data_IF_507609205568
#
_entry.id   IF_507609205568
#
_cell.length_a   1.000
_cell.length_b   1.000
_cell.length_c   1.000
_cell.angle_alpha   90.00
_cell.angle_beta   90.00
_cell.angle_gamma   90.00
#
_symmetry.space_group_name_H-M   'P 1'
#
loop_
_entity.id
_entity.type
_entity.pdbx_description
1 polymer ?
#
# COMPACT_ATOMS: atom_id res chain seq x y z
N UNK A 1 -0.67 -22.05 -2.79
CA UNK A 1 -0.47 -20.88 -3.17
C UNK A 1 -1.44 -20.01 -3.64
N UNK A 2 -2.26 -19.68 -4.16
CA UNK A 2 -3.53 -19.04 -4.66
C UNK A 2 -4.68 -18.84 -3.32
N UNK A 3 -4.95 -20.03 -2.56
CA UNK A 3 -5.67 -19.94 -1.84
C UNK A 3 -5.48 -19.19 -0.40
N UNK A 4 -3.72 -19.06 -0.49
CA UNK A 4 -3.36 -18.58 1.10
C UNK A 4 -3.43 -17.03 0.75
N UNK A 5 -3.12 -17.05 -0.58
CA UNK A 5 -2.93 -15.21 -0.75
C UNK A 5 -4.33 -14.52 -0.94
N UNK A 6 -5.00 -15.06 -1.54
CA UNK A 6 -6.58 -15.29 -1.70
C UNK A 6 -7.02 -14.69 -0.14
N UNK A 7 -6.82 -15.74 0.94
CA UNK A 7 -7.50 -15.74 2.15
C UNK A 7 -6.62 -14.22 2.89
N UNK A 8 -5.34 -14.17 2.74
CA UNK A 8 -4.83 -13.40 3.29
C UNK A 8 -5.62 -11.99 2.69
N UNK A 9 -5.61 -11.68 1.35
CA UNK A 9 -6.30 -10.91 0.88
C UNK A 9 -7.49 -10.40 1.28
N UNK A 10 -8.43 -11.52 1.69
CA UNK A 10 -9.65 -11.49 2.11
C UNK A 10 -9.40 -10.99 3.62
N UNK A 11 -8.60 -11.39 4.44
CA UNK A 11 -8.56 -10.93 5.72
C UNK A 11 -8.28 -9.38 5.32
N UNK A 12 -7.27 -9.21 5.02
CA UNK A 12 -7.07 -7.44 4.62
C UNK A 12 -8.14 -6.87 4.30
N UNK A 13 -9.18 -7.02 3.45
CA UNK A 13 -10.39 -6.63 2.97
C UNK A 13 -11.63 -6.29 3.72
N UNK A 14 -11.67 -7.47 4.83
CA UNK A 14 -12.53 -7.23 5.72
C UNK A 14 -12.07 -6.41 6.88
N UNK A 15 -10.54 -6.58 7.15
CA UNK A 15 -9.98 -5.83 8.53
C UNK A 15 -9.99 -4.15 7.87
N UNK A 16 -10.03 -3.85 6.21
CA UNK A 16 -10.02 -2.71 5.59
C UNK A 16 -12.12 -2.21 5.92
N UNK A 17 -12.60 -3.02 5.88
CA UNK A 17 -14.25 -2.78 5.68
C UNK A 17 -14.10 -1.96 7.06
N UNK A 18 -13.50 -2.92 8.26
CA UNK A 18 -13.31 -2.51 9.61
C UNK A 18 -13.33 -0.90 10.04
N UNK A 19 -12.07 -0.89 9.51
CA UNK A 19 -11.16 0.74 9.64
C UNK A 19 -12.59 1.76 8.56
N UNK A 20 -12.70 1.30 7.77
CA UNK A 20 -13.32 2.22 6.94
C UNK A 20 -14.57 3.16 7.92
N UNK A 21 -15.84 1.39 8.74
CA UNK A 21 -16.43 2.11 9.07
C UNK A 21 -16.44 3.00 11.12
N UNK A 22 -15.22 2.22 11.24
CA UNK A 22 -14.77 2.78 12.55
C UNK A 22 -14.72 4.69 12.66
N UNK A 23 -13.44 4.55 11.06
CA UNK A 23 -13.08 5.88 10.43
C UNK A 23 -14.42 7.04 10.44
N UNK A 24 -15.35 6.32 9.93
CA UNK A 24 -16.38 7.08 9.49
C UNK A 24 -17.53 7.43 10.38
N UNK A 25 -17.91 6.09 11.25
CA UNK A 25 -19.33 6.49 11.94
C UNK A 25 -18.65 6.62 13.57
N UNK A 26 -17.45 6.23 14.34
CA UNK A 26 -16.71 6.63 15.39
C UNK A 26 -16.15 7.88 15.42
N UNK A 27 -14.93 8.22 14.56
CA UNK A 27 -13.94 9.05 14.65
C UNK A 27 -14.56 10.29 14.18
N UNK A 28 -14.78 10.26 13.10
CA UNK A 28 -15.08 11.23 12.32
C UNK A 28 -16.93 11.97 12.02
N UNK A 29 -17.73 11.29 12.58
CA UNK A 29 -18.88 12.02 12.64
C UNK A 29 -19.70 11.71 11.42
N UNK A 30 -19.56 10.80 10.93
CA UNK A 30 -20.13 10.73 9.26
C UNK A 30 -19.09 11.57 8.33
N UNK A 31 -18.33 11.91 8.28
CA UNK A 31 -18.04 12.67 7.43
C UNK A 31 -16.79 11.53 6.77
N UNK A 32 -16.49 11.67 5.86
CA UNK A 32 -15.32 11.09 4.96
C UNK A 32 -14.24 11.41 5.25
N UNK A 33 -12.84 10.74 5.50
CA UNK A 33 -11.38 11.18 5.64
C UNK A 33 -10.47 10.67 4.56
N UNK A 34 -10.42 11.30 3.84
CA UNK A 34 -9.79 10.47 2.45
C UNK A 34 -8.23 10.64 2.75
N UNK A 35 -7.67 11.00 3.89
CA UNK A 35 -6.22 10.54 4.12
C UNK A 35 -6.63 9.18 4.27
N UNK A 36 -7.32 8.19 4.34
CA UNK A 36 -7.24 6.69 5.15
C UNK A 36 -8.58 6.19 4.05
N UNK A 37 -8.20 6.89 2.56
CA UNK A 37 -8.68 6.22 1.39
C UNK A 37 -7.47 4.67 1.12
N UNK A 38 -8.42 3.80 0.44
CA UNK A 38 -7.67 2.32 0.53
C UNK A 38 -6.76 2.04 -0.38
N UNK A 39 -5.90 3.24 -0.56
CA UNK A 39 -4.72 3.03 -1.88
C UNK A 39 -3.55 3.56 -1.37
N UNK A 40 -3.18 3.16 -0.54
CA UNK A 40 -1.61 3.27 0.19
C UNK A 40 -1.02 2.08 -0.77
N UNK A 41 0.28 2.05 -1.10
CA UNK A 41 0.95 0.60 -1.61
C UNK A 41 1.10 -0.06 -0.92
N UNK A 42 0.90 -0.02 0.67
CA UNK A 42 1.00 -1.41 1.37
C UNK A 42 -0.80 -1.58 1.16
N UNK A 43 -1.72 -0.89 0.36
CA UNK A 43 -3.11 -1.54 0.30
C UNK A 43 -3.25 -2.63 -1.00
N UNK A 44 -2.25 -2.12 -2.06
CA UNK A 44 -1.87 -2.68 -3.20
C UNK A 44 -1.81 -4.34 -2.94
N UNK A 45 -1.10 -5.15 -2.19
CA UNK A 45 -1.22 -6.22 -2.04
C UNK A 45 -2.76 -6.75 -2.40
N UNK A 46 -3.76 -6.02 -0.95
CA UNK A 46 -5.34 -6.72 -0.61
C UNK A 46 -5.75 -6.79 -1.95
N UNK A 47 -5.57 -5.82 -2.70
CA UNK A 47 -6.80 -5.87 -3.83
C UNK A 47 -5.74 -7.39 -4.87
N UNK A 48 -4.50 -7.18 -4.73
CA UNK A 48 -3.75 -8.29 -5.61
C UNK A 48 -4.32 -9.78 -5.79
N UNK A 49 -4.03 -9.70 -4.01
CA UNK A 49 -4.78 -10.91 -3.77
C UNK A 49 -6.45 -11.46 -3.29
N UNK A 50 -7.18 -10.66 -3.45
CA UNK A 50 -8.35 -10.59 -3.26
C UNK A 50 -8.50 -11.28 -5.15
N UNK A 51 -8.03 -10.43 -6.49
CA UNK A 51 -8.09 -10.88 -7.69
C UNK A 51 -7.22 -12.21 -8.61
N UNK A 52 -6.59 -12.88 -7.20
CA UNK A 52 -5.41 -13.62 -7.98
C UNK A 52 -6.58 -14.74 -8.48
N UNK A 53 -7.27 -15.39 -7.87
CA UNK A 53 -8.30 -16.11 -8.16
C UNK A 53 -8.60 -16.37 -9.89
N UNK A 54 -9.06 -15.02 -9.96
CA UNK A 54 -10.07 -14.73 -11.37
C UNK A 54 -8.67 -14.36 -12.57
N UNK A 55 -7.59 -14.26 -12.12
CA UNK A 55 -6.62 -13.81 -13.55
C UNK A 55 -5.70 -15.37 -13.62
N UNK A 56 -5.03 -15.37 -15.15
CA UNK A 56 -4.14 -16.23 -15.28
C UNK A 56 -3.07 -16.32 -15.17
N UNK A 57 -2.20 -17.48 -14.86
CA UNK A 57 -1.11 -17.39 -14.67
C UNK A 57 -0.27 -16.55 -15.01
N UNK A 58 0.08 -16.07 -16.24
CA UNK A 58 1.03 -15.07 -16.33
C UNK A 58 1.20 -13.48 -15.35
N UNK A 59 -0.27 -13.07 -15.43
CA UNK A 59 -0.54 -12.23 -14.42
C UNK A 59 -0.49 -12.32 -12.87
N UNK A 60 -0.84 -13.34 -12.42
CA UNK A 60 -0.74 -13.70 -11.53
C UNK A 60 0.98 -14.22 -11.22
N UNK A 61 1.74 -14.51 -11.92
CA UNK A 61 3.06 -14.31 -11.57
C UNK A 61 3.71 -12.93 -11.35
N UNK A 62 3.42 -11.93 -12.08
CA UNK A 62 3.27 -10.57 -11.69
C UNK A 62 2.85 -10.26 -10.10
N UNK A 63 1.21 -10.70 -9.80
CA UNK A 63 1.06 -10.48 -8.18
C UNK A 63 2.04 -10.79 -6.93
N UNK A 64 2.28 -12.05 -7.23
CA UNK A 64 3.09 -12.54 -6.82
C UNK A 64 4.64 -12.02 -6.50
N UNK A 65 4.90 -11.77 -7.48
CA UNK A 65 6.87 -10.63 -7.29
C UNK A 65 6.06 -9.31 -6.56
N UNK A 66 5.12 -8.92 -7.01
CA UNK A 66 4.53 -7.43 -6.91
C UNK A 66 4.59 -7.37 -4.94
N UNK A 67 3.95 -8.77 -4.68
CA UNK A 67 3.44 -8.80 -3.35
C UNK A 67 4.78 -9.34 -2.35
N UNK A 68 5.56 -9.95 -2.86
CA UNK A 68 6.89 -10.04 -2.63
C UNK A 68 7.54 -9.08 -2.68
N UNK A 69 7.74 -8.13 -3.54
CA UNK A 69 9.14 -7.20 -3.24
C UNK A 69 8.08 -5.81 -2.59
N UNK A 70 6.86 -5.15 -2.92
CA UNK A 70 6.77 -4.09 -2.74
C UNK A 70 5.96 -4.35 -1.06
N UNK A 71 5.30 -5.54 -1.35
CA UNK A 71 4.21 -6.20 0.60
C UNK A 71 5.20 -6.23 1.37
N UNK A 72 6.31 -6.96 1.10
CA UNK A 72 7.13 -7.27 2.03
C UNK A 72 8.10 -6.15 2.21
N UNK A 73 8.33 -5.20 1.50
CA UNK A 73 9.16 -4.03 1.73
C UNK A 73 8.38 -3.47 2.21
N UNK A 74 7.21 -2.72 2.23
CA UNK A 74 5.91 -1.92 3.20
C UNK A 74 5.99 -2.49 4.27
N UNK A 75 5.67 -3.78 4.29
CA UNK A 75 5.16 -4.53 5.60
C UNK A 75 6.45 -4.17 6.82
N UNK A 76 7.96 -4.71 6.22
CA UNK A 76 8.73 -4.16 7.26
C UNK A 76 9.56 -2.46 7.76
N UNK A 77 8.83 -2.06 6.50
CA UNK A 77 9.59 -0.58 6.79
C UNK A 77 8.28 0.13 7.77
N UNK A 78 7.02 -0.43 7.85
CA UNK A 78 6.22 -0.01 8.98
C UNK A 78 6.14 -0.32 10.07
N UNK A 79 6.92 -1.49 10.23
CA UNK A 79 6.91 -1.40 11.37
C UNK A 79 8.46 -1.39 12.15
N UNK A 80 9.44 -0.92 11.13
CA UNK A 80 10.63 -0.09 11.24
C UNK A 80 10.26 0.93 11.76
N UNK A 81 9.08 2.02 11.44
CA UNK A 81 9.12 3.02 11.48
C UNK A 81 7.68 3.04 12.12
N UNK A 82 7.45 2.34 13.44
CA UNK A 82 5.29 2.71 13.92
C UNK A 82 5.18 3.35 13.95
N UNK A 83 5.30 4.70 14.01
CA UNK A 83 4.84 6.18 14.65
C UNK A 83 3.31 6.35 13.58
N UNK A 84 3.33 5.72 12.72
CA UNK A 84 2.13 6.06 11.16
C UNK A 84 1.11 4.22 11.64
N UNK A 85 1.68 3.97 12.58
CA UNK A 85 0.38 2.81 12.87
C UNK A 85 0.34 2.90 14.42
N UNK A 86 0.39 4.20 14.75
CA UNK A 86 0.00 4.68 16.66
C UNK A 86 -1.61 5.20 16.06
N UNK A 87 -2.35 4.84 17.21
CA UNK A 87 -3.65 5.67 16.34
C UNK A 87 -4.02 6.08 18.26
N UNK A 88 -5.29 6.95 18.11
CA UNK A 88 -5.71 7.11 19.62
C UNK A 88 -6.41 5.94 20.30
N UNK A 89 -6.62 5.39 19.21
CA UNK A 89 -7.70 4.10 19.33
C UNK A 89 -6.95 2.94 19.35
N UNK A 90 -6.73 2.03 20.84
CA UNK A 90 -5.79 0.76 20.52
C UNK A 90 -6.37 -0.20 19.18
N UNK A 91 -7.80 -0.60 18.77
CA UNK A 91 -7.94 -1.22 17.94
C UNK A 91 -7.50 -0.82 16.58
N UNK A 92 -7.44 0.39 16.52
CA UNK A 92 -6.90 1.11 15.12
C UNK A 92 -5.31 1.08 15.00
N UNK A 93 -4.63 0.94 15.95
CA UNK A 93 -3.65 0.30 16.28
C UNK A 93 -3.04 -0.94 15.83
N UNK A 94 -3.78 -2.09 16.84
CA UNK A 94 -4.03 -3.48 16.52
C UNK A 94 -3.95 -3.59 15.08
N UNK A 95 -5.34 -3.03 14.49
CA UNK A 95 -5.13 -3.28 12.88
C UNK A 95 -3.76 -2.93 11.68
N UNK A 96 -3.61 -1.77 12.64
CA UNK A 96 -2.21 -1.28 11.65
C UNK A 96 -0.97 -2.22 11.71
N UNK A 97 -1.00 -2.81 12.78
CA UNK A 97 0.51 -3.75 13.33
C UNK A 97 -0.20 -5.49 12.42
N UNK A 98 -1.56 -5.77 13.08
CA UNK A 98 -1.78 -6.80 11.76
C UNK A 98 -1.62 -6.51 10.42
N UNK A 99 -2.12 -5.58 9.53
CA UNK A 99 -2.02 -5.59 8.74
C UNK A 99 -0.65 -5.31 7.76
N UNK A 100 -0.24 -5.08 8.70
CA UNK A 100 1.60 -5.15 8.15
C UNK A 100 2.18 -6.29 8.72
N UNK A 101 2.14 -7.17 9.48
CA UNK A 101 2.29 -8.65 9.91
C UNK A 101 1.85 -9.30 8.71
N UNK A 102 0.93 -9.21 8.29
CA UNK A 102 -0.01 -10.11 6.95
C UNK A 102 0.85 -9.64 5.96
N UNK A 103 1.01 -8.51 5.28
CA UNK A 103 2.10 -8.45 4.24
C UNK A 103 3.29 -9.05 4.32
N UNK A 104 3.92 -8.69 5.53
CA UNK A 104 5.36 -9.28 5.34
C UNK A 104 4.68 -10.94 4.98
N UNK A 105 4.13 -11.29 5.58
CA UNK A 105 3.66 -13.11 5.92
C UNK A 105 3.22 -13.31 4.56
N UNK A 106 2.59 -12.47 3.79
CA UNK A 106 2.28 -13.19 2.19
C UNK A 106 3.46 -12.40 1.58
N UNK A 107 4.36 -11.46 1.91
CA UNK A 107 5.77 -11.37 0.80
C UNK A 107 6.36 -12.53 1.15
N UNK A 108 6.92 -13.30 2.40
CA UNK A 108 7.90 -13.78 2.37
C UNK A 108 7.13 -15.48 1.83
N UNK A 109 5.43 -15.64 1.81
CA UNK A 109 5.15 -16.79 0.63
C UNK A 109 5.47 -16.99 -0.78
N UNK A 110 5.49 -15.73 -1.07
CA UNK A 110 5.25 -15.21 -2.40
C UNK A 110 6.91 -15.28 -2.68
N UNK A 111 7.69 -14.77 -1.98
CA UNK A 111 9.59 -15.30 -2.36
C UNK A 111 9.36 -16.39 -2.09
N UNK A 112 9.57 -17.55 -1.01
CA UNK A 112 9.75 -18.97 -1.26
C UNK A 112 9.07 -19.58 -2.56
N UNK A 113 7.43 -18.69 -2.92
CA UNK A 113 7.27 -19.64 -4.26
C UNK A 113 7.81 -19.38 -5.28
N UNK A 114 8.85 -18.23 -5.50
CA UNK A 114 9.26 -17.59 -6.74
C UNK A 114 10.74 -18.30 -6.68
N UNK A 115 11.49 -18.49 -5.47
CA UNK A 115 12.79 -18.87 -4.97
C UNK A 115 13.42 -19.58 -6.15
N UNK A 116 12.62 -20.58 -6.86
CA UNK A 116 12.94 -21.27 -8.23
C UNK A 116 13.18 -20.81 -9.54
N UNK A 117 11.96 -19.63 -9.73
CA UNK A 117 12.11 -18.90 -10.86
C UNK A 117 12.47 -17.58 -10.86
N UNK A 118 12.61 -16.42 -10.08
CA UNK A 118 13.24 -15.63 -9.78
C UNK A 118 14.43 -15.33 -10.51
N UNK A 119 14.71 -14.67 -10.85
CA UNK A 119 16.09 -13.64 -11.56
C UNK A 119 15.88 -12.53 -10.91
N UNK A 120 17.62 -12.24 -11.06
CA UNK A 120 17.51 -10.29 -10.54
C UNK A 120 16.87 -9.48 -11.21
N UNK A 121 16.51 -9.50 -12.34
CA UNK A 121 15.61 -8.69 -13.10
C UNK A 121 13.70 -8.60 -13.17
N UNK A 122 13.65 -10.07 -12.66
CA UNK A 122 12.37 -10.31 -12.22
C UNK A 122 11.35 -9.15 -11.61
N UNK A 123 11.98 -8.26 -10.99
CA UNK A 123 11.10 -7.39 -10.23
C UNK A 123 10.51 -6.46 -11.55
N UNK A 124 11.25 -6.44 -12.71
CA UNK A 124 11.13 -5.10 -13.64
C UNK A 124 9.46 -5.89 -14.53
N UNK A 125 9.65 -7.20 -14.03
CA UNK A 125 8.07 -7.44 -14.48
C UNK A 125 6.93 -6.29 -13.66
N UNK A 126 7.06 -6.36 -12.84
CA UNK A 126 5.97 -5.50 -11.47
C UNK A 126 6.41 -3.64 -12.09
N UNK A 127 7.03 -3.41 -12.76
CA UNK A 127 6.97 -1.80 -12.72
C UNK A 127 5.61 -1.78 -13.75
N UNK A 128 5.20 -2.31 -14.65
CA UNK A 128 3.60 -1.83 -15.68
C UNK A 128 2.91 -1.71 -14.34
N UNK A 129 3.13 -2.56 -13.46
CA UNK A 129 1.44 -2.50 -12.75
C UNK A 129 1.83 -1.36 -11.55
N UNK A 130 2.82 -0.99 -10.71
CA UNK A 130 3.51 0.26 -9.90
C UNK A 130 3.40 1.35 -10.60
N UNK A 131 3.65 1.59 -11.99
CA UNK A 131 3.26 2.89 -12.67
C UNK A 131 1.97 3.12 -13.20
N UNK A 132 1.04 1.91 -12.84
CA UNK A 132 -0.41 2.06 -12.95
C UNK A 132 -1.24 1.91 -11.66
N UNK A 133 -0.87 1.43 -10.49
CA UNK A 133 -0.80 2.09 -9.40
C UNK A 133 -0.85 2.91 -9.14
N UNK A 134 0.84 3.88 -9.89
CA UNK A 134 0.97 5.10 -9.15
C UNK A 134 -0.38 6.09 -10.09
N UNK A 135 -0.53 6.00 -10.92
CA UNK A 135 -1.54 6.65 -12.59
C UNK A 135 -2.42 7.26 -11.14
N UNK A 136 -3.11 5.78 -10.72
CA UNK A 136 -4.27 5.65 -9.94
C UNK A 136 -4.62 6.39 -8.82
N UNK A 137 -3.47 6.04 -7.67
CA UNK A 137 -2.62 6.99 -6.59
C UNK A 137 -2.65 8.79 -6.78
N UNK A 138 -2.08 9.18 -8.01
CA UNK A 138 -2.24 10.45 -8.83
C UNK A 138 -3.40 10.98 -8.79
N UNK A 139 -4.08 10.43 -9.61
CA UNK A 139 -5.32 11.03 -9.93
C UNK A 139 -6.69 10.79 -8.27
N UNK A 140 -6.35 10.35 -7.86
CA UNK A 140 -7.04 9.87 -6.43
C UNK A 140 -6.74 11.24 -5.29
N UNK A 141 -5.27 11.52 -5.36
CA UNK A 141 -4.92 12.57 -4.88
C UNK A 141 -5.38 13.72 -5.56
N UNK A 142 -5.38 14.11 -6.71
CA UNK A 142 -6.03 15.15 -7.41
C UNK A 142 -7.61 15.52 -7.49
N UNK A 143 -8.06 14.07 -7.69
CA UNK A 143 -9.09 14.42 -7.60
C UNK A 143 -10.31 14.70 -6.54
N UNK A 144 -9.64 14.45 -5.30
CA UNK A 144 -10.07 13.99 -3.79
C UNK A 144 -9.10 15.79 -3.25
N UNK A 145 -8.67 16.18 -3.82
CA UNK A 145 -8.06 17.73 -3.25
C UNK A 145 -9.02 18.64 -2.78
N UNK A 146 -10.13 18.92 -3.69
CA UNK A 146 -11.28 20.18 -2.90
C UNK A 146 -11.92 19.50 -1.89
N UNK A 147 -11.93 17.81 -1.84
CA UNK A 147 -12.63 17.21 -0.71
C UNK A 147 -11.78 16.80 0.47
N UNK A 148 -10.64 17.00 0.82
CA UNK A 148 -9.99 16.34 1.86
C UNK A 148 -8.45 16.23 1.40
N UNK A 149 -7.59 15.65 2.34
CA UNK A 149 -6.22 15.68 2.15
C UNK A 149 -5.62 14.15 1.75
N UNK A 150 -6.18 13.83 0.91
CA UNK A 150 -6.07 12.12 0.29
C UNK A 150 -4.18 12.50 -0.10
N UNK A 151 -3.43 11.73 -0.07
CA UNK A 151 -2.26 11.77 0.10
C UNK A 151 -1.24 10.32 -0.20
N UNK A 152 -2.46 9.39 -1.20
CA UNK A 152 -2.08 8.81 -1.63
C UNK A 152 -0.36 7.84 -2.34
N UNK A 153 0.29 7.01 -1.69
CA UNK A 153 1.55 6.38 -2.16
C UNK A 153 2.84 7.83 -1.83
N UNK A 154 2.36 8.55 -0.99
CA UNK A 154 2.60 9.90 -0.38
C UNK A 154 3.40 10.93 -1.42
N UNK A 155 2.54 11.00 -2.62
CA UNK A 155 3.04 11.01 -4.29
C UNK A 155 1.79 12.66 -4.35
N UNK A 156 1.17 12.95 -3.79
CA UNK A 156 0.07 14.21 -3.85
C UNK A 156 1.03 15.39 -4.44
N UNK A 157 0.46 15.90 -5.25
CA UNK A 157 1.70 17.16 -5.88
C UNK A 157 1.27 18.49 -4.73
N UNK A 158 0.15 18.17 -4.15
CA UNK A 158 -0.17 19.32 -3.31
C UNK A 158 0.50 19.62 -1.99
N UNK A 159 1.43 18.55 -1.32
CA UNK A 159 1.72 18.45 0.38
C UNK A 159 3.21 17.54 -0.34
N UNK A 160 4.46 18.45 0.82
CA UNK A 160 5.87 17.35 0.46
C UNK A 160 5.72 16.17 1.31
N UNK A 161 6.61 15.01 0.61
CA UNK A 161 6.11 13.97 0.66
C UNK A 161 6.18 13.49 2.31
N UNK A 162 5.41 12.74 2.71
CA UNK A 162 4.92 12.14 3.87
C UNK A 162 6.30 11.11 4.57
N UNK A 163 7.26 11.02 3.82
CA UNK A 163 8.00 9.66 4.28
C UNK A 163 9.64 10.70 5.07
N UNK A 164 10.12 10.28 5.71
CA UNK A 164 11.10 11.05 6.51
C UNK A 164 12.06 11.47 6.08
N UNK A 165 12.42 10.79 5.41
CA UNK A 165 13.92 11.56 4.52
C UNK A 165 13.69 12.34 3.43
N UNK A 166 12.42 11.37 2.55
CA UNK A 166 12.03 12.19 1.08
C UNK A 166 11.09 13.60 1.88
N UNK A 167 10.62 13.80 3.21
CA UNK A 167 10.08 15.12 3.49
C UNK A 167 10.74 16.35 3.41
N UNK A 168 12.25 16.29 3.94
CA UNK A 168 13.63 17.11 3.88
C UNK A 168 13.79 16.93 2.30
N UNK A 169 13.82 15.94 1.57
CA UNK A 169 14.48 16.12 0.12
C UNK A 169 13.42 17.22 -0.50
N UNK A 170 11.98 16.99 -0.34
CA UNK A 170 10.59 17.65 -0.98
C UNK A 170 10.75 19.20 -0.27
N UNK A 171 11.13 19.27 1.14
CA UNK A 171 11.58 20.78 1.15
C UNK A 171 12.46 21.86 0.55
N UNK A 172 13.67 20.86 0.30
CA UNK A 172 14.68 21.53 -0.79
C UNK A 172 13.90 21.72 -1.91
N UNK A 173 14.28 20.71 -2.81
CA UNK A 173 14.08 20.76 -4.42
C UNK A 173 12.54 20.65 -4.55
N UNK A 174 11.53 20.88 -4.06
CA UNK A 174 10.41 21.26 -4.63
C UNK A 174 9.38 20.22 -4.07
N UNK A 175 8.43 19.64 -4.22
CA UNK A 175 7.40 18.94 -4.27
C UNK A 175 7.53 17.74 -5.40
N UNK A 176 7.21 18.41 -6.36
CA UNK A 176 7.24 17.48 -7.53
C UNK A 176 8.98 16.78 -7.95
N UNK A 177 9.73 17.30 -7.96
CA UNK A 177 11.12 16.56 -7.57
C UNK A 177 11.18 15.61 -6.72
N UNK A 178 10.88 16.14 -5.39
CA UNK A 178 10.73 15.14 -4.45
C UNK A 178 10.22 13.69 -4.38
N UNK A 179 8.66 13.69 -5.18
CA UNK A 179 8.19 12.98 -5.73
C UNK A 179 8.85 11.86 -6.69
N UNK A 180 9.11 12.81 -8.00
CA UNK A 180 10.00 11.96 -8.72
C UNK A 180 11.18 10.91 -8.06
N UNK A 181 11.96 11.96 -7.22
CA UNK A 181 12.78 11.07 -6.74
C UNK A 181 12.56 9.79 -5.47
N UNK A 182 11.07 10.10 -5.40
CA UNK A 182 11.20 9.01 -4.14
C UNK A 182 10.53 7.75 -5.19
N UNK A 183 9.83 8.19 -6.16
CA UNK A 183 9.30 7.31 -6.93
C UNK A 183 10.31 6.15 -8.05
N UNK A 184 11.63 6.90 -8.29
CA UNK A 184 12.70 6.38 -8.70
C UNK A 184 13.73 4.88 -8.20
#
# INVERSE_FOLDING_TARGET
MISIVFLCGLFLGLTELYKQGFIYYIENGRTYDWWYFPFQLCSVPMYLGLFIPMVPARIRNVFYLFIQDFGLLGGIMALAEPSGLMHPYWTMTVHGFLWHFNLIFMGLICAFYNLKTETPKSYLHTIPLFLFCTAIATAVNVLSHPYGNADMFYISPYYPNGQIVFHQISLVIGTFAGNCLYLA
#
